data_IF_669298652692
#
_entry.id   IF_669298652692
#
_cell.length_a   1.000
_cell.length_b   1.000
_cell.length_c   1.000
_cell.angle_alpha   90.00
_cell.angle_beta   90.00
_cell.angle_gamma   90.00
#
_symmetry.space_group_name_H-M   'P 1'
#
loop_
_entity.id
_entity.type
_entity.pdbx_description
1 polymer ?
#
# COMPACT_ATOMS: atom_id res chain seq x y z
N UNK A 1 37.87 12.57 23.24
CA UNK A 1 36.39 13.45 22.80
C UNK A 1 36.07 12.60 22.33
N UNK A 2 34.62 12.07 22.68
CA UNK A 2 33.91 11.02 22.22
C UNK A 2 32.82 11.71 21.03
N UNK A 3 33.21 11.32 20.02
CA UNK A 3 32.42 11.16 18.32
C UNK A 3 31.03 10.74 18.63
N UNK A 4 29.91 11.69 19.07
CA UNK A 4 28.91 11.12 19.06
C UNK A 4 28.77 11.44 17.71
N UNK A 5 28.14 10.00 17.10
CA UNK A 5 27.63 9.71 15.65
C UNK A 5 26.00 10.39 15.80
N UNK A 6 25.78 11.33 14.84
CA UNK A 6 24.31 11.78 14.86
C UNK A 6 23.57 10.71 14.19
N UNK A 7 22.91 10.04 15.02
CA UNK A 7 22.19 8.92 14.68
C UNK A 7 21.01 9.57 13.35
N UNK A 8 20.82 9.04 12.29
CA UNK A 8 20.01 10.09 10.49
C UNK A 8 18.83 10.14 11.57
N UNK A 9 18.37 10.99 12.15
CA UNK A 9 17.26 11.42 12.36
C UNK A 9 16.10 11.37 11.31
N UNK A 10 15.00 10.57 11.83
CA UNK A 10 14.07 9.97 10.91
C UNK A 10 12.94 11.20 11.46
N UNK A 11 13.08 12.39 9.83
CA UNK A 11 11.94 13.65 10.03
C UNK A 11 10.96 13.26 9.14
N UNK A 12 9.78 13.51 10.56
CA UNK A 12 8.58 13.31 10.07
C UNK A 12 7.88 14.22 8.37
N UNK A 13 7.14 13.48 7.38
CA UNK A 13 6.90 14.06 6.23
C UNK A 13 7.52 14.00 5.43
N UNK A 14 9.13 13.62 5.55
CA UNK A 14 10.24 13.76 4.89
C UNK A 14 11.02 12.35 4.60
N UNK A 15 11.05 11.72 5.89
CA UNK A 15 11.57 10.44 5.69
C UNK A 15 10.66 9.09 6.01
N UNK A 16 9.69 9.37 6.31
CA UNK A 16 9.00 8.70 6.46
C UNK A 16 7.31 8.87 5.25
N UNK A 17 7.83 9.60 3.95
CA UNK A 17 6.68 9.54 2.96
C UNK A 17 6.61 8.52 2.04
N UNK A 18 5.42 8.35 2.33
CA UNK A 18 5.52 7.59 0.90
C UNK A 18 4.77 7.77 -0.50
N UNK A 19 4.61 7.80 -1.66
CA UNK A 19 4.34 7.73 -2.84
C UNK A 19 3.44 6.78 -3.65
N UNK A 20 2.50 7.21 -4.22
CA UNK A 20 1.79 6.59 -5.18
C UNK A 20 0.91 6.67 -6.15
N UNK A 21 1.08 6.38 -7.63
CA UNK A 21 0.56 6.62 -8.52
C UNK A 21 0.10 6.11 -9.51
N UNK A 22 -0.92 6.02 -10.70
CA UNK A 22 -0.89 5.06 -11.70
C UNK A 22 0.15 5.46 -12.73
N UNK A 23 0.33 4.62 -13.47
CA UNK A 23 1.54 4.42 -14.97
C UNK A 23 0.92 5.64 -15.87
N UNK A 24 1.34 6.38 -16.31
CA UNK A 24 0.79 6.98 -17.52
C UNK A 24 1.11 6.62 -18.81
N UNK A 25 2.20 6.13 -18.60
CA UNK A 25 2.55 5.14 -19.96
C UNK A 25 1.55 4.51 -20.45
N UNK A 26 0.63 3.15 -19.91
CA UNK A 26 -0.29 2.29 -20.10
C UNK A 26 -1.49 2.92 -19.20
N UNK A 27 -2.37 4.10 -19.76
CA UNK A 27 -3.29 4.56 -18.70
C UNK A 27 -4.17 3.19 -18.82
N UNK A 28 -4.50 2.99 -18.21
CA UNK A 28 -5.89 2.22 -17.73
C UNK A 28 -7.51 3.63 -17.41
N UNK A 29 -8.71 3.07 -17.18
CA UNK A 29 -9.54 3.47 -17.64
C UNK A 29 -9.89 4.57 -16.45
N UNK A 30 -9.83 4.23 -15.27
CA UNK A 30 -9.68 4.84 -13.51
C UNK A 30 -8.40 4.97 -13.46
N UNK A 31 -7.65 6.20 -12.73
CA UNK A 31 -6.51 6.40 -12.52
C UNK A 31 -6.69 6.85 -11.25
N UNK A 32 -5.10 6.76 -10.32
CA UNK A 32 -4.98 7.64 -8.99
C UNK A 32 -3.86 8.22 -9.18
N UNK A 33 -4.00 9.49 -8.83
CA UNK A 33 -2.69 10.46 -8.82
C UNK A 33 -2.69 11.78 -7.24
N UNK A 34 -1.59 11.83 -7.31
CA UNK A 34 -0.92 12.58 -5.80
C UNK A 34 -1.26 11.92 -4.29
N UNK A 35 -1.15 10.41 -4.84
CA UNK A 35 -1.39 9.83 -3.26
C UNK A 35 -0.43 9.87 -2.83
N UNK A 36 -0.62 10.38 -1.35
CA UNK A 36 0.96 10.24 -0.20
C UNK A 36 0.21 10.19 0.86
N UNK A 37 1.14 9.49 2.01
CA UNK A 37 0.60 9.02 2.92
C UNK A 37 2.28 9.09 3.77
N UNK A 38 2.16 8.72 5.42
CA UNK A 38 3.10 9.06 5.82
C UNK A 38 3.23 7.58 7.15
N UNK A 39 4.36 6.86 7.15
CA UNK A 39 4.21 5.40 7.94
C UNK A 39 4.91 5.82 9.47
N UNK A 40 4.38 5.53 10.25
CA UNK A 40 4.35 5.49 11.68
C UNK A 40 3.97 3.77 12.49
N UNK A 41 5.33 3.98 13.84
CA UNK A 41 5.31 2.90 14.36
C UNK A 41 3.91 2.92 15.63
N UNK A 42 3.68 2.06 16.22
CA UNK A 42 2.57 1.48 17.14
C UNK A 42 2.79 2.94 17.65
N UNK A 43 3.74 3.64 18.57
CA UNK A 43 3.47 4.20 19.34
C UNK A 43 3.59 5.82 18.70
N UNK A 44 3.21 5.76 17.66
CA UNK A 44 2.85 6.82 16.48
C UNK A 44 3.85 7.85 15.96
N UNK A 45 5.18 7.14 16.53
CA UNK A 45 6.69 8.04 15.65
C UNK A 45 6.76 7.79 14.29
N UNK A 46 7.47 8.73 14.01
CA UNK A 46 7.49 8.16 12.07
C UNK A 46 8.12 7.33 12.15
N UNK A 47 8.56 6.15 11.32
CA UNK A 47 8.74 4.95 10.81
C UNK A 47 10.02 4.74 9.63
N UNK A 48 11.07 5.33 10.14
CA UNK A 48 12.22 5.27 9.01
C UNK A 48 13.15 4.04 9.52
N UNK A 49 14.27 4.00 8.40
CA UNK A 49 15.55 3.35 8.33
C UNK A 49 16.03 3.88 6.80
N UNK A 50 17.56 4.10 7.90
CA UNK A 50 17.91 4.82 6.95
C UNK A 50 17.90 5.69 5.58
N UNK A 51 16.98 7.01 6.57
CA UNK A 51 16.60 7.95 6.14
C UNK A 51 14.95 7.80 4.95
N UNK A 52 14.98 6.51 4.58
CA UNK A 52 13.62 5.97 3.40
C UNK A 52 12.43 5.46 4.67
N UNK A 53 11.68 5.58 4.11
CA UNK A 53 9.96 4.97 4.87
C UNK A 53 9.96 3.43 5.08
N UNK A 54 9.99 3.14 6.42
CA UNK A 54 10.00 1.43 6.68
C UNK A 54 8.40 1.02 7.16
N UNK A 55 7.66 0.59 6.66
CA UNK A 55 6.41 -0.22 6.82
C UNK A 55 6.41 -0.99 7.95
N UNK A 56 5.92 -0.62 9.68
CA UNK A 56 6.20 -1.98 10.79
C UNK A 56 4.68 -2.61 10.76
N UNK A 57 4.73 -3.25 11.02
CA UNK A 57 3.32 -4.12 11.23
C UNK A 57 3.43 -5.06 12.96
N UNK A 58 2.44 -4.42 13.34
CA UNK A 58 1.53 -2.95 13.04
C UNK A 58 1.99 -2.30 13.32
N UNK A 59 1.29 -0.84 13.01
CA UNK A 59 2.12 0.23 12.29
C UNK A 59 0.83 1.18 12.78
N UNK A 60 0.72 2.36 11.42
CA UNK A 60 -0.30 3.61 11.58
C UNK A 60 0.36 4.21 10.25
N UNK A 61 -0.69 4.29 9.29
CA UNK A 61 -0.37 4.98 7.67
C UNK A 61 -1.38 6.25 8.43
N UNK A 62 -0.85 7.67 7.85
CA UNK A 62 -1.69 8.75 7.47
C UNK A 62 -1.82 8.72 6.36
N UNK A 63 -3.18 9.13 5.77
CA UNK A 63 -3.21 9.51 3.97
C UNK A 63 -3.08 11.51 4.31
N UNK A 64 -1.95 11.65 3.08
CA UNK A 64 -2.17 13.17 3.37
C UNK A 64 -3.09 14.17 2.10
N UNK A 65 -3.10 12.89 1.04
CA UNK A 65 -3.14 13.39 -0.19
C UNK A 65 -3.48 12.41 -1.01
N UNK A 66 -4.67 12.75 -1.78
CA UNK A 66 -4.81 11.66 -2.88
C UNK A 66 -6.51 12.00 -3.70
N UNK A 67 -6.11 11.20 -4.72
CA UNK A 67 -7.67 11.53 -5.90
C UNK A 67 -7.60 10.23 -6.38
N UNK A 68 -8.66 9.57 -6.84
CA UNK A 68 -9.23 8.34 -7.88
C UNK A 68 -9.84 9.26 -9.09
N UNK A 69 -9.64 9.22 -10.08
CA UNK A 69 -10.65 9.73 -11.16
C UNK A 69 -10.96 8.12 -11.52
N UNK A 70 -12.32 8.16 -12.04
CA UNK A 70 -13.03 7.00 -12.13
C UNK A 70 -14.38 7.88 -13.75
N UNK A 71 -13.84 6.93 -15.18
CA UNK A 71 -14.80 7.63 -15.97
C UNK A 71 -16.11 7.00 -16.37
N UNK A 72 -16.66 6.02 -15.47
CA UNK A 72 -17.75 5.40 -15.68
C UNK A 72 -17.95 4.28 -14.13
N UNK A 73 -19.07 4.25 -13.91
CA UNK A 73 -19.80 3.39 -12.89
C UNK A 73 -19.09 2.17 -12.93
N UNK A 74 -18.74 1.61 -12.70
CA UNK A 74 -18.14 -0.19 -12.03
C UNK A 74 -19.36 -0.88 -11.05
N UNK A 75 -19.09 -2.04 -10.99
CA UNK A 75 -19.51 -3.13 -10.08
C UNK A 75 -18.58 -3.62 -8.79
N UNK A 76 -17.68 -2.70 -8.02
CA UNK A 76 -16.29 -2.92 -7.30
C UNK A 76 -17.04 -4.01 -6.61
N UNK A 77 -18.01 -3.81 -5.86
CA UNK A 77 -18.59 -4.73 -4.60
C UNK A 77 -19.12 -5.66 -5.00
N UNK A 78 -19.55 -6.20 -6.06
CA UNK A 78 -20.06 -7.29 -6.74
C UNK A 78 -18.55 -7.91 -7.45
N UNK A 79 -17.99 -7.40 -8.03
CA UNK A 79 -17.01 -8.05 -8.47
C UNK A 79 -15.24 -7.63 -8.58
N UNK A 80 -15.26 -6.37 -7.53
CA UNK A 80 -13.95 -5.66 -7.12
C UNK A 80 -12.86 -6.73 -6.49
N UNK A 81 -12.00 -7.16 -7.40
CA UNK A 81 -10.54 -7.64 -6.94
C UNK A 81 -9.29 -6.51 -7.14
N UNK A 82 -8.60 -6.40 -5.98
CA UNK A 82 -7.78 -6.23 -5.97
C UNK A 82 -6.09 -7.58 -6.24
N UNK A 83 -5.38 -7.12 -7.34
CA UNK A 83 -4.52 -8.24 -8.00
C UNK A 83 -2.67 -7.72 -7.54
N UNK A 84 -2.41 -8.35 -6.46
CA UNK A 84 -1.25 -7.94 -6.26
C UNK A 84 -0.29 -8.68 -6.99
N UNK A 85 1.15 -7.58 -7.39
CA UNK A 85 2.32 -8.12 -7.70
C UNK A 85 3.35 -7.63 -6.90
N UNK A 86 3.98 -8.42 -6.22
CA UNK A 86 5.10 -7.80 -5.07
C UNK A 86 6.64 -8.41 -5.42
N UNK A 87 7.17 -7.54 -5.47
CA UNK A 87 8.85 -7.87 -5.95
C UNK A 87 9.93 -7.65 -5.09
N UNK A 88 10.46 -8.64 -4.41
CA UNK A 88 11.59 -8.09 -2.93
C UNK A 88 12.74 -7.99 -3.83
N UNK A 89 13.43 -7.19 -3.82
CA UNK A 89 15.14 -6.69 -4.19
C UNK A 89 16.12 -8.14 -3.61
N UNK A 90 15.82 -9.22 -3.10
CA UNK A 90 16.85 -10.02 -2.32
C UNK A 90 15.85 -11.35 -3.11
N UNK A 91 15.24 -11.58 -4.26
CA UNK A 91 14.36 -12.25 -4.53
C UNK A 91 14.47 -12.67 -6.02
N UNK A 92 14.78 -14.20 -6.75
CA UNK A 92 15.17 -13.85 -8.21
C UNK A 92 13.45 -13.71 -8.50
N UNK A 93 12.31 -14.55 -8.39
CA UNK A 93 11.22 -14.67 -8.57
C UNK A 93 10.14 -13.54 -7.85
N UNK A 94 9.45 -12.58 -8.24
CA UNK A 94 8.15 -11.85 -7.51
C UNK A 94 7.03 -12.76 -6.54
N UNK A 95 7.25 -12.39 -5.34
CA UNK A 95 6.54 -12.97 -4.04
C UNK A 95 4.66 -13.34 -5.03
N UNK A 96 4.03 -12.40 -5.51
CA UNK A 96 3.00 -12.65 -6.26
C UNK A 96 3.02 -11.82 -6.92
N UNK A 97 2.88 -12.53 -8.53
CA UNK A 97 2.32 -11.66 -10.01
C UNK A 97 0.60 -11.87 -10.60
N UNK A 98 0.42 -10.65 -10.23
CA UNK A 98 -0.89 -10.33 -10.94
C UNK A 98 -2.28 -11.38 -10.17
N UNK A 99 -1.95 -11.13 -8.96
CA UNK A 99 -3.07 -11.99 -8.12
C UNK A 99 -2.56 -13.53 -7.70
N UNK A 100 -1.43 -14.15 -8.33
CA UNK A 100 -1.24 -15.49 -8.20
C UNK A 100 0.25 -15.56 -7.40
N UNK A 101 0.28 -16.30 -6.43
CA UNK A 101 1.39 -16.82 -5.50
C UNK A 101 1.97 -17.47 -6.34
N UNK A 102 3.57 -16.81 -6.31
CA UNK A 102 4.86 -17.78 -7.15
C UNK A 102 5.46 -18.71 -6.04
N UNK A 103 5.03 -18.45 -4.90
CA UNK A 103 5.61 -19.71 -3.61
C UNK A 103 4.43 -20.96 -2.94
N UNK A 104 5.03 -22.08 -3.01
CA UNK A 104 4.01 -22.87 -2.62
C UNK A 104 3.48 -22.38 -1.29
N UNK A 105 4.19 -22.16 -0.26
CA UNK A 105 3.99 -21.57 1.21
C UNK A 105 3.11 -20.49 1.27
N UNK A 106 2.84 -19.70 0.66
CA UNK A 106 1.83 -18.39 -0.10
C UNK A 106 0.85 -19.19 -0.37
N UNK A 107 -0.64 -18.76 0.23
CA UNK A 107 -1.89 -18.79 -0.80
C UNK A 107 -2.15 -17.83 -1.86
N UNK A 108 -2.33 -18.39 -2.59
CA UNK A 108 -3.30 -17.18 -3.64
C UNK A 108 -4.05 -15.67 -3.15
N UNK A 109 -4.96 -16.28 -1.95
CA UNK A 109 -5.71 -15.60 -1.42
C UNK A 109 -4.32 -14.20 -0.78
N UNK A 110 -3.33 -14.67 -0.70
CA UNK A 110 -3.00 -13.22 0.13
C UNK A 110 -1.70 -12.50 -1.52
N UNK A 111 -2.36 -12.84 -2.76
CA UNK A 111 -1.71 -12.09 -3.77
C UNK A 111 -3.15 -11.48 -4.26
N UNK A 112 -4.25 -11.90 -3.98
CA UNK A 112 -5.91 -11.52 -4.72
C UNK A 112 -6.46 -11.31 -3.97
N UNK A 113 -6.98 -9.98 -3.20
CA UNK A 113 -7.66 -9.65 -2.32
C UNK A 113 -8.87 -8.90 -3.15
N UNK A 114 -10.14 -9.33 -2.38
CA UNK A 114 -11.28 -8.48 -2.35
C UNK A 114 -11.04 -6.71 -2.13
N UNK A 115 -11.09 -6.09 -3.28
CA UNK A 115 -11.29 -4.90 -2.95
C UNK A 115 -11.52 -4.02 -1.64
N UNK A 116 -12.92 -4.32 -1.96
CA UNK A 116 -14.26 -3.81 -0.76
C UNK A 116 -13.75 -3.98 0.73
N UNK A 117 -13.22 -5.35 1.20
CA UNK A 117 -13.15 -6.25 1.87
C UNK A 117 -11.25 -5.22 2.57
N UNK A 118 -10.92 -4.65 1.32
CA UNK A 118 -9.15 -4.34 1.92
C UNK A 118 -9.58 -2.34 2.16
N UNK A 119 -10.18 -2.02 1.09
CA UNK A 119 -10.66 -0.66 1.38
C UNK A 119 -11.54 -0.26 2.16
N UNK A 120 -12.53 -1.16 2.60
CA UNK A 120 -14.25 -1.08 3.16
C UNK A 120 -15.34 -0.34 2.31
N UNK A 121 -16.32 -1.00 2.32
CA UNK A 121 -17.81 -1.33 1.63
C UNK A 121 -18.40 0.52 1.66
N UNK A 122 -18.09 1.09 2.09
CA UNK A 122 -18.54 2.29 2.02
C UNK A 122 -17.67 3.25 1.55
N UNK A 123 -15.76 2.87 1.14
CA UNK A 123 -15.26 3.58 0.48
C UNK A 123 -15.17 3.53 -0.97
N UNK A 124 -15.74 2.06 -1.71
CA UNK A 124 -16.31 1.15 -2.65
C UNK A 124 -17.48 2.02 -3.57
N UNK A 125 -18.54 2.33 -2.13
CA UNK A 125 -19.81 2.70 -2.60
C UNK A 125 -19.38 4.08 -3.27
N UNK A 126 -18.53 4.96 -2.56
CA UNK A 126 -17.92 5.95 -3.49
C UNK A 126 -17.39 5.69 -4.56
N UNK A 127 -15.75 5.08 -4.52
CA UNK A 127 -15.11 5.12 -5.70
C UNK A 127 -15.51 4.21 -6.99
N UNK A 128 -16.50 3.35 -6.56
CA UNK A 128 -17.57 2.71 -7.47
C UNK A 128 -18.12 3.89 -8.88
N UNK A 129 -18.69 4.90 -8.65
CA UNK A 129 -19.27 5.45 -9.28
C UNK A 129 -18.55 6.62 -9.97
N UNK A 130 -19.01 7.23 -11.21
CA UNK A 130 -18.35 8.22 -11.90
C UNK A 130 -17.84 9.77 -11.70
N UNK A 131 -16.80 10.14 -11.17
CA UNK A 131 -16.07 11.04 -10.82
C UNK A 131 -15.01 11.01 -10.31
N UNK A 132 -14.24 12.51 -9.83
CA UNK A 132 -12.79 12.69 -9.18
C UNK A 132 -12.84 12.86 -7.73
N UNK A 133 -12.36 11.50 -7.17
CA UNK A 133 -12.63 11.25 -5.21
C UNK A 133 -11.76 11.81 -4.67
N UNK A 134 -11.88 12.34 -3.78
CA UNK A 134 -10.56 12.83 -3.10
C UNK A 134 -10.71 12.68 -1.47
N UNK A 135 -9.60 12.38 -0.25
CA UNK A 135 -9.66 11.67 0.21
C UNK A 135 -10.85 12.87 1.66
N UNK A 136 -10.22 13.89 1.40
CA UNK A 136 -11.75 15.89 1.70
C UNK A 136 -12.91 14.69 1.49
N UNK A 137 -13.09 14.46 0.12
CA UNK A 137 -14.44 14.30 -0.03
C UNK A 137 -14.81 13.12 0.41
N UNK A 138 -14.09 11.85 0.82
CA UNK A 138 -14.39 11.04 1.87
C UNK A 138 -14.73 10.84 3.10
N UNK A 139 -13.83 11.81 3.56
CA UNK A 139 -13.83 12.24 4.79
C UNK A 139 -14.97 12.79 5.43
N UNK A 140 -15.59 13.78 4.58
CA UNK A 140 -17.15 14.41 4.41
C UNK A 140 -18.01 13.88 4.75
N UNK A 141 -18.00 12.53 3.19
CA UNK A 141 -19.02 11.92 3.05
C UNK A 141 -19.78 10.90 3.66
N UNK A 142 -18.56 9.60 4.15
CA UNK A 142 -18.22 8.83 4.88
C UNK A 142 -17.85 9.14 6.24
N UNK A 143 -17.18 9.92 6.84
CA UNK A 143 -16.69 10.27 7.96
C UNK A 143 -14.53 9.21 7.77
N UNK A 144 -14.70 9.13 6.70
CA UNK A 144 -13.38 8.04 6.15
C UNK A 144 -12.55 8.84 7.51
N UNK A 145 -11.27 7.69 8.17
CA UNK A 145 -10.64 7.73 9.28
C UNK A 145 -9.25 8.00 8.12
N UNK A 146 -8.74 9.29 7.59
CA UNK A 146 -7.11 8.91 7.08
C UNK A 146 -5.98 8.63 7.83
N UNK A 147 -6.34 8.23 9.40
CA UNK A 147 -5.18 7.10 10.05
C UNK A 147 -5.97 6.12 10.13
N UNK A 148 -5.28 5.10 9.30
CA UNK A 148 -5.44 3.37 9.33
C UNK A 148 -4.14 2.86 10.09
N UNK A 149 -4.95 2.10 11.23
CA UNK A 149 -3.95 0.84 12.03
C UNK A 149 -3.24 0.09 10.35
N UNK A 150 -2.49 -0.38 9.99
CA UNK A 150 -1.94 -1.65 9.85
C UNK A 150 -2.07 -2.59 10.86
N UNK A 151 -2.70 -3.85 10.14
CA UNK A 151 -2.72 -5.12 11.44
C UNK A 151 -1.68 -5.91 11.73
N UNK A 152 -1.87 -6.90 12.41
CA UNK A 152 -0.44 -7.25 12.93
C UNK A 152 -0.03 -8.31 12.28
N UNK A 153 0.67 -8.67 11.52
CA UNK A 153 1.41 -9.12 10.44
C UNK A 153 0.89 -10.91 10.43
N UNK A 154 0.48 -11.11 9.63
CA UNK A 154 -0.23 -12.59 9.55
C UNK A 154 0.74 -13.89 9.82
N UNK A 155 0.75 -14.79 10.38
CA UNK A 155 1.45 -15.69 11.65
C UNK A 155 1.06 -17.01 10.51
N UNK A 156 2.15 -17.73 10.03
CA UNK A 156 2.21 -18.97 9.54
C UNK A 156 3.21 -20.07 10.22
N UNK A 157 2.47 -20.68 10.77
CA UNK A 157 2.75 -21.53 11.66
C UNK A 157 3.56 -21.38 12.75
N UNK A 158 3.02 -20.35 13.36
CA UNK A 158 3.52 -19.73 14.54
C UNK A 158 4.86 -18.80 13.98
N UNK A 159 5.40 -18.83 12.69
CA UNK A 159 6.21 -17.79 12.23
C UNK A 159 5.52 -16.55 11.98
N UNK A 160 5.70 -15.65 12.10
CA UNK A 160 5.42 -14.37 11.47
C UNK A 160 5.86 -13.78 10.05
N UNK A 161 5.11 -13.36 9.04
CA UNK A 161 4.98 -13.36 7.28
C UNK A 161 6.67 -12.27 7.41
N UNK A 162 6.43 -11.35 8.96
CA UNK A 162 7.39 -10.24 8.54
C UNK A 162 8.84 -11.13 9.09
N UNK A 163 9.07 -12.21 9.83
CA UNK A 163 10.15 -12.81 10.08
C UNK A 163 10.98 -13.59 8.88
N UNK A 164 9.92 -13.84 8.22
CA UNK A 164 10.23 -14.85 6.98
C UNK A 164 10.65 -13.75 5.62
N UNK A 165 9.67 -12.31 5.68
CA UNK A 165 9.23 -11.25 4.41
C UNK A 165 9.84 -9.74 5.04
N UNK A 166 10.89 -9.78 5.73
CA UNK A 166 11.43 -8.08 6.02
C UNK A 166 12.09 -8.22 5.25
N UNK A 167 12.42 -7.00 4.57
CA UNK A 167 13.23 -6.31 3.59
C UNK A 167 12.84 -5.29 2.66
N UNK A 168 13.59 -5.22 0.99
CA UNK A 168 13.03 -3.94 0.09
C UNK A 168 12.13 -4.78 -0.48
N UNK A 169 10.50 -3.91 -0.66
CA UNK A 169 9.93 -4.94 -1.59
C UNK A 169 8.85 -3.35 -2.62
N UNK A 170 8.78 -3.56 -3.89
CA UNK A 170 8.24 -3.10 -4.87
C UNK A 170 6.63 -3.65 -4.82
N UNK A 171 5.69 -2.74 -4.74
CA UNK A 171 4.32 -3.08 -4.90
C UNK A 171 3.75 -2.73 -6.22
N UNK A 172 2.92 -3.58 -6.70
CA UNK A 172 2.42 -3.11 -8.45
C UNK A 172 0.99 -3.64 -7.83
N UNK A 173 -0.32 -3.03 -7.99
CA UNK A 173 -1.70 -3.27 -8.01
C UNK A 173 -2.35 -3.01 -8.90
N UNK A 174 -3.02 -4.57 -9.40
CA UNK A 174 -4.38 -3.70 -10.15
C UNK A 174 -5.72 -4.44 -9.51
N UNK A 175 -6.72 -3.10 -10.13
CA UNK A 175 -7.91 -3.73 -9.82
C UNK A 175 -8.95 -4.16 -11.20
N UNK A 176 -9.43 -5.33 -10.67
CA UNK A 176 -10.02 -6.34 -12.04
C UNK A 176 -11.39 -5.76 -11.20
N UNK A 177 -12.26 -5.58 -12.15
CA UNK A 177 -13.80 -5.63 -11.70
C UNK A 177 -14.46 -5.78 -13.61
N UNK A 178 -15.43 -7.00 -13.41
CA UNK A 178 -16.23 -7.23 -14.37
C UNK A 178 -15.56 -7.61 -15.34
N UNK A 179 -14.62 -7.85 -15.25
CA UNK A 179 -13.22 -9.09 -16.12
C UNK A 179 -12.30 -7.97 -17.16
N UNK A 180 -12.35 -7.25 -16.47
CA UNK A 180 -11.79 -5.92 -17.11
C UNK A 180 -10.20 -5.44 -15.35
N UNK A 181 -9.29 -5.20 -16.49
CA UNK A 181 -8.59 -3.99 -15.58
C UNK A 181 -8.72 -2.89 -15.78
N UNK A 182 -9.36 -2.22 -14.24
CA UNK A 182 -10.04 -0.71 -14.57
C UNK A 182 -8.90 0.49 -14.11
N UNK A 183 -7.78 -0.68 -12.97
CA UNK A 183 -7.10 0.50 -12.39
C UNK A 183 -5.28 0.14 -12.15
N UNK A 184 -4.14 0.59 -12.49
CA UNK A 184 -3.33 0.07 -11.58
C UNK A 184 -2.29 0.91 -11.29
N UNK A 185 -1.69 0.51 -10.30
CA UNK A 185 -0.76 1.56 -9.48
C UNK A 185 0.44 0.56 -8.79
N UNK A 186 0.99 1.74 -8.72
CA UNK A 186 3.00 1.25 -8.58
C UNK A 186 3.07 1.84 -7.00
N UNK A 187 3.66 1.56 -6.08
CA UNK A 187 3.99 1.74 -4.68
C UNK A 187 5.74 0.87 -4.69
N UNK A 188 6.27 2.15 -3.96
CA UNK A 188 6.27 3.16 -4.09
C UNK A 188 6.93 4.31 -5.17
N UNK A 189 6.45 5.70 -5.47
CA UNK A 189 6.69 6.12 -6.78
C UNK A 189 7.88 6.86 -6.19
N UNK A 190 8.56 7.43 -5.15
CA UNK A 190 9.25 8.31 -4.76
C UNK A 190 10.62 7.46 -4.22
N UNK A 191 10.78 5.85 -4.65
CA UNK A 191 11.21 5.24 -4.60
C UNK A 191 11.67 4.10 -5.27
N UNK A 192 12.29 2.88 -5.49
CA UNK A 192 12.57 1.57 -6.12
C UNK A 192 11.70 1.23 -5.18
N UNK A 193 11.99 1.09 -4.06
CA UNK A 193 11.14 0.02 -3.04
C UNK A 193 11.21 -0.04 -1.52
N UNK A 194 10.45 -0.15 -1.13
CA UNK A 194 9.02 0.13 0.01
C UNK A 194 9.73 -0.69 1.05
N UNK A 195 9.98 -0.25 2.35
CA UNK A 195 11.33 -0.87 3.34
C UNK A 195 9.68 -1.66 3.95
N UNK A 196 9.59 -3.07 4.73
CA UNK A 196 8.86 -3.45 5.13
C UNK A 196 10.07 -4.22 6.44
N UNK A 197 9.33 -3.97 7.50
CA UNK A 197 9.72 -5.03 8.85
C UNK A 197 11.56 -4.65 9.32
N UNK A 198 11.95 -3.54 8.57
CA UNK A 198 12.99 -2.99 9.15
C UNK A 198 13.12 -2.10 9.74
N UNK A 199 14.31 -2.29 10.91
CA UNK A 199 14.10 -1.44 12.10
C UNK A 199 15.65 -1.20 12.58
N UNK A 200 15.92 -0.15 12.99
CA UNK A 200 17.18 0.19 13.69
C UNK A 200 17.19 -0.29 15.03
N UNK A 201 18.20 -2.05 15.35
CA UNK A 201 18.06 -2.45 16.62
C UNK A 201 18.23 -1.39 17.77
#
# INVERSE_FOLDING_TARGET
>A
MLFECFGDKCVDKVHNLVRAESNTASPRPAMISDVSGTVYNKKNQPSCYNERPTVVLPGVVKFLSGQVTVPKKYDLIKSGYLLLTVRGMDYDDPLCLNGVSQYFAIPDDFCRLKLCDFIGEDVCRVVQEPGTHTFKELEKKINFNTTQLLPEPPSLLGISLLDLFAGEFGFHFQVETEGEIVLEVTVPTNDKFLQIGVTDD
#
